data_IF_309296768636
#
_entry.id   IF_309296768636
#
_cell.length_a   1.000
_cell.length_b   1.000
_cell.length_c   1.000
_cell.angle_alpha   90.00
_cell.angle_beta   90.00
_cell.angle_gamma   90.00
#
_symmetry.space_group_name_H-M   'P 1'
#
loop_
_entity.id
_entity.type
_entity.pdbx_description
1 polymer ?
#
# COMPACT_ATOMS: atom_id res chain seq x y z
N UNK A 1 -15.10 2.98 12.06
CA UNK A 1 -15.45 4.03 12.40
C UNK A 1 -15.45 4.57 11.16
N UNK A 2 -16.73 4.41 10.27
CA UNK A 2 -17.23 4.51 8.82
C UNK A 2 -16.82 6.26 8.42
N UNK A 3 -15.69 6.52 7.72
CA UNK A 3 -15.70 8.03 7.14
C UNK A 3 -16.18 8.30 6.55
N UNK A 4 -17.07 9.34 7.00
CA UNK A 4 -18.79 9.69 6.48
C UNK A 4 -17.95 10.94 5.69
N UNK A 5 -17.40 10.68 4.86
CA UNK A 5 -16.52 12.14 4.02
C UNK A 5 -17.51 12.60 2.71
N UNK A 6 -17.45 14.16 3.20
CA UNK A 6 -18.18 14.68 1.83
C UNK A 6 -17.88 13.76 0.53
N UNK A 7 -18.37 13.99 0.01
CA UNK A 7 -18.80 13.04 -1.77
C UNK A 7 -17.16 13.72 -2.36
N UNK A 8 -17.61 15.47 -2.54
CA UNK A 8 -16.85 16.24 -2.81
C UNK A 8 -14.88 16.32 -2.27
N UNK A 9 -15.02 16.21 -1.12
CA UNK A 9 -13.56 16.17 -0.65
C UNK A 9 -12.65 14.78 -1.06
N UNK A 10 -14.02 13.53 -0.82
CA UNK A 10 -12.86 12.26 -1.19
C UNK A 10 -12.80 12.48 -2.86
N UNK A 11 -13.30 12.95 -3.58
CA UNK A 11 -12.69 12.60 -4.96
C UNK A 11 -11.68 13.91 -4.88
N UNK A 12 -11.48 15.18 -4.24
CA UNK A 12 -10.01 15.84 -4.77
C UNK A 12 -9.07 15.10 -4.04
N UNK A 13 -9.49 14.58 -2.64
CA UNK A 13 -8.28 13.80 -2.12
C UNK A 13 -7.97 12.17 -3.49
N UNK A 14 -8.70 12.02 -3.87
CA UNK A 14 -8.40 10.80 -4.35
C UNK A 14 -7.47 11.03 -5.80
N UNK A 15 -8.03 12.48 -6.56
CA UNK A 15 -7.18 12.89 -7.47
C UNK A 15 -5.95 13.05 -7.14
N UNK A 16 -5.70 14.21 -5.74
CA UNK A 16 -4.52 13.91 -5.56
C UNK A 16 -3.41 12.83 -5.21
N UNK A 17 -3.86 12.11 -4.73
CA UNK A 17 -3.58 10.58 -3.94
C UNK A 17 -3.18 10.24 -5.43
N UNK A 18 -3.69 9.86 -6.90
CA UNK A 18 -3.86 9.64 -8.42
C UNK A 18 -2.56 10.19 -8.57
N UNK A 19 -2.59 11.66 -8.46
CA UNK A 19 -1.44 12.55 -8.94
C UNK A 19 0.23 12.31 -8.63
N UNK A 20 -0.05 11.77 -7.33
CA UNK A 20 1.51 11.42 -6.76
C UNK A 20 1.80 9.76 -7.64
N UNK A 21 1.22 9.27 -7.76
CA UNK A 21 1.53 7.92 -9.01
C UNK A 21 2.39 8.54 -10.22
N UNK A 22 1.39 9.41 -11.29
CA UNK A 22 1.99 10.25 -11.86
C UNK A 22 3.39 10.95 -11.78
N UNK A 23 3.56 11.42 -10.55
CA UNK A 23 4.81 12.50 -10.49
C UNK A 23 5.63 10.96 -10.07
N UNK A 24 5.34 9.95 -9.73
CA UNK A 24 6.23 9.34 -9.32
C UNK A 24 7.01 8.64 -10.57
N UNK A 25 6.02 8.32 -11.40
CA UNK A 25 6.47 7.88 -12.72
C UNK A 25 7.28 8.50 -13.29
N UNK A 26 6.69 9.66 -13.61
CA UNK A 26 7.65 11.20 -14.08
C UNK A 26 9.10 11.48 -14.16
N UNK A 27 8.69 11.08 -12.17
CA UNK A 27 10.22 11.15 -12.05
C UNK A 27 11.13 10.27 -12.08
N UNK A 28 10.86 9.26 -13.06
CA UNK A 28 11.32 7.20 -12.60
C UNK A 28 11.81 7.21 -11.77
N UNK A 29 10.86 7.00 -10.38
CA UNK A 29 10.97 6.24 -9.35
C UNK A 29 10.73 5.21 -9.48
N UNK A 30 11.72 4.16 -8.81
CA UNK A 30 11.19 2.85 -8.71
C UNK A 30 9.85 2.56 -7.96
N UNK A 31 8.99 1.82 -8.64
CA UNK A 31 7.78 1.57 -7.95
C UNK A 31 7.48 1.29 -6.84
N UNK A 32 8.70 0.38 -6.65
CA UNK A 32 8.25 -0.46 -5.18
C UNK A 32 8.82 0.24 -3.96
N UNK A 33 10.02 1.20 -4.64
CA UNK A 33 10.53 2.00 -3.56
C UNK A 33 9.33 3.50 -3.34
N UNK A 34 8.43 4.00 -4.33
CA UNK A 34 7.71 4.90 -4.08
C UNK A 34 6.75 4.34 -3.01
N UNK A 35 5.88 3.20 -3.53
CA UNK A 35 4.76 2.80 -2.75
C UNK A 35 5.24 2.09 -1.36
N UNK A 36 6.78 2.06 -0.88
CA UNK A 36 7.17 2.09 0.11
C UNK A 36 7.33 3.42 1.07
N UNK A 37 7.68 4.39 0.14
CA UNK A 37 7.95 5.79 1.04
C UNK A 37 6.42 6.27 1.10
N UNK A 38 5.19 6.00 -0.39
CA UNK A 38 3.67 6.12 0.28
C UNK A 38 3.65 5.82 1.73
N UNK A 39 3.71 4.38 1.77
CA UNK A 39 3.11 3.88 3.16
C UNK A 39 3.35 3.99 4.01
N UNK A 40 4.06 4.59 4.30
CA UNK A 40 5.01 4.96 5.30
C UNK A 40 4.79 6.73 5.66
N UNK A 41 4.38 7.49 4.70
CA UNK A 41 4.46 8.69 4.73
C UNK A 41 2.94 9.29 6.11
N UNK A 42 3.17 10.10 6.39
CA UNK A 42 2.40 11.22 7.49
C UNK A 42 0.90 11.81 6.19
N UNK A 43 1.20 11.47 5.22
CA UNK A 43 0.31 11.75 4.02
C UNK A 43 -0.64 10.37 4.29
N UNK A 44 -0.40 9.39 3.92
CA UNK A 44 -0.96 8.21 3.98
C UNK A 44 -1.63 8.05 5.43
N UNK A 45 -0.74 8.16 6.61
CA UNK A 45 -0.94 7.67 7.47
C UNK A 45 -2.49 8.68 8.36
N UNK A 46 -2.12 9.86 7.89
CA UNK A 46 -3.81 11.02 8.11
C UNK A 46 -4.93 10.39 6.95
N UNK A 47 -4.71 10.35 6.15
CA UNK A 47 -5.74 9.73 5.28
C UNK A 47 -6.22 8.19 5.76
N UNK A 48 -5.72 7.44 5.94
CA UNK A 48 -6.05 6.25 6.60
C UNK A 48 -6.81 6.33 8.52
N UNK A 49 -6.57 7.10 8.98
CA UNK A 49 -7.20 8.01 9.95
C UNK A 49 -8.25 8.54 10.11
N UNK A 50 -8.63 8.86 8.37
CA UNK A 50 -9.37 9.82 8.45
C UNK A 50 -9.12 11.44 8.60
N UNK A 51 -8.58 11.96 8.67
CA UNK A 51 -7.85 12.99 8.74
C UNK A 51 -7.92 14.02 7.62
N UNK A 52 -8.93 14.09 7.15
CA UNK A 52 -9.21 14.43 5.75
C UNK A 52 -8.79 16.02 5.78
N UNK A 53 -9.27 16.42 6.45
CA UNK A 53 -8.85 18.54 6.92
C UNK A 53 -7.46 18.56 6.59
N UNK A 54 -6.54 17.92 6.98
CA UNK A 54 -5.08 17.45 7.12
C UNK A 54 -4.31 17.52 5.46
N UNK A 55 -5.28 16.69 4.84
CA UNK A 55 -4.74 16.68 3.23
C UNK A 55 -5.46 17.25 2.37
N UNK A 56 -6.25 17.72 2.21
CA UNK A 56 -7.60 18.65 1.48
C UNK A 56 -7.10 19.69 0.90
N UNK A 57 -6.22 20.36 1.71
CA UNK A 57 -5.95 21.41 1.33
C UNK A 57 -4.24 21.32 0.77
N UNK A 58 -3.89 20.21 0.49
CA UNK A 58 -2.07 20.26 0.58
C UNK A 58 -1.94 20.21 -1.33
N UNK A 59 -1.09 21.08 -1.35
CA UNK A 59 -1.00 20.85 -2.63
C UNK A 59 -0.01 20.01 -3.25
N UNK A 60 -0.05 19.08 -4.99
CA UNK A 60 0.48 18.17 -5.48
C UNK A 60 2.03 18.11 -4.97
N UNK A 61 2.26 19.21 -4.85
CA UNK A 61 4.11 19.24 -4.27
C UNK A 61 4.57 19.50 -3.15
N UNK A 62 3.79 19.77 -2.16
CA UNK A 62 3.61 19.43 -0.92
C UNK A 62 3.29 18.04 -0.77
N UNK A 63 2.48 17.26 -1.36
CA UNK A 63 2.13 16.34 -0.73
C UNK A 63 3.48 15.22 -1.18
N UNK A 64 3.99 15.41 -2.57
CA UNK A 64 4.76 14.56 -3.48
C UNK A 64 6.34 14.41 -2.41
N UNK A 65 6.61 16.20 -2.34
CA UNK A 65 7.58 16.62 -0.94
C UNK A 65 7.52 15.36 0.57
N UNK A 66 6.69 15.93 1.01
CA UNK A 66 5.79 14.62 2.22
C UNK A 66 6.19 13.37 2.09
N UNK A 67 5.54 12.51 1.04
CA UNK A 67 6.49 11.43 0.87
C UNK A 67 7.27 11.01 0.54
N UNK A 68 8.32 11.66 -0.57
CA UNK A 68 9.75 11.46 -0.97
C UNK A 68 11.02 12.35 -0.63
N UNK A 69 10.73 13.19 0.10
CA UNK A 69 11.64 13.91 0.57
C UNK A 69 12.20 14.69 -0.80
N UNK A 70 11.67 15.06 -1.93
CA UNK A 70 12.06 15.27 -2.81
C UNK A 70 11.43 16.37 -3.34
N UNK A 71 11.94 17.91 -4.05
CA UNK A 71 11.11 18.54 -4.96
C UNK A 71 11.04 17.91 -6.45
N UNK A 72 9.79 18.50 -7.02
CA UNK A 72 9.76 18.22 -8.37
C UNK A 72 10.41 18.76 -9.33
N UNK A 73 11.22 17.77 -10.20
CA UNK A 73 11.90 18.42 -11.04
C UNK A 73 11.55 19.30 -12.42
N UNK A 74 10.75 18.49 -12.62
CA UNK A 74 10.45 19.32 -14.07
C UNK A 74 8.34 19.24 -13.77
N UNK A 75 8.47 20.51 -14.41
CA UNK A 75 6.20 20.59 -14.10
C UNK A 75 5.57 20.09 -15.54
N UNK A 76 6.38 20.21 -16.17
CA UNK A 76 5.60 19.24 -17.52
C UNK A 76 4.88 17.22 -17.51
N UNK A 77 4.39 17.68 -16.73
CA UNK A 77 3.70 15.70 -16.76
C UNK A 77 3.25 15.74 -18.11
N UNK A 78 3.60 14.49 -18.42
CA UNK A 78 3.30 14.17 -19.51
C UNK A 78 1.78 13.27 -18.58
N UNK A 79 1.11 12.71 -20.20
CA UNK A 79 -0.17 11.70 -19.57
C UNK A 79 -0.03 10.40 -19.28
N UNK A 80 0.12 9.94 -18.14
CA UNK A 80 -0.02 8.72 -17.33
C UNK A 80 -0.91 7.77 -17.27
N UNK A 81 -1.76 7.72 -17.88
CA UNK A 81 -3.41 7.28 -18.01
C UNK A 81 -2.92 5.91 -16.95
N UNK A 82 -2.25 4.93 -17.01
CA UNK A 82 -1.92 4.09 -16.22
C UNK A 82 -1.31 4.16 -14.99
N UNK A 83 -0.39 4.81 -14.74
CA UNK A 83 -0.23 5.03 -13.21
C UNK A 83 -1.22 6.90 -12.58
N UNK A 84 -1.93 6.99 -13.66
CA UNK A 84 -3.26 8.12 -12.54
C UNK A 84 -4.42 6.57 -12.38
N UNK A 85 -4.28 6.08 -13.18
CA UNK A 85 -5.37 4.78 -12.85
C UNK A 85 -5.14 3.75 -11.68
N UNK A 86 -3.82 3.65 -11.86
CA UNK A 86 -3.30 2.65 -10.66
C UNK A 86 -3.59 3.40 -9.39
N UNK A 87 -3.27 4.95 -8.67
CA UNK A 87 -3.55 5.34 -8.10
C UNK A 87 -5.22 5.56 -7.67
N UNK A 88 -5.77 5.87 -8.51
CA UNK A 88 -7.26 6.11 -8.21
C UNK A 88 -8.08 4.55 -8.00
N UNK A 89 -7.29 3.61 -8.56
CA UNK A 89 -7.62 2.39 -8.23
C UNK A 89 -7.37 1.80 -6.95
N UNK A 90 -5.72 2.43 -6.19
CA UNK A 90 -5.91 1.82 -4.90
C UNK A 90 -6.50 2.35 -3.84
N UNK A 91 -6.71 3.88 -4.23
CA UNK A 91 -7.94 4.58 -3.13
C UNK A 91 -9.46 3.92 -3.04
N UNK A 92 -9.95 3.61 -4.33
CA UNK A 92 -10.99 2.88 -4.36
C UNK A 92 -10.34 1.64 -3.97
N UNK A 93 -9.57 0.58 -3.75
CA UNK A 93 -9.80 -0.51 -3.03
C UNK A 93 -9.72 -0.12 -1.45
N UNK A 94 -8.96 0.64 -0.94
CA UNK A 94 -8.86 1.15 0.24
C UNK A 94 -10.55 1.32 0.75
N UNK A 95 -10.83 2.34 0.50
CA UNK A 95 -12.68 2.49 0.30
C UNK A 95 -13.41 1.45 0.83
N UNK A 96 -13.53 0.34 -0.07
CA UNK A 96 -14.00 -0.55 -0.52
C UNK A 96 -13.66 -1.97 0.58
N UNK A 97 -12.35 -2.44 0.89
CA UNK A 97 -11.67 -2.95 1.77
C UNK A 97 -11.67 -2.63 2.83
N UNK A 98 -11.39 -1.56 3.50
CA UNK A 98 -10.86 -0.69 4.27
C UNK A 98 -9.27 -1.97 4.91
N UNK A 99 -8.62 -1.87 4.25
CA UNK A 99 -7.16 -2.53 4.19
C UNK A 99 -6.37 -1.58 4.22
N UNK A 100 -5.41 -0.93 4.61
CA UNK A 100 -4.05 -0.16 4.96
C UNK A 100 -3.39 0.17 2.95
N UNK A 101 -3.03 0.92 3.14
CA UNK A 101 -2.52 1.26 1.47
C UNK A 101 -1.35 -0.09 1.95
N UNK A 102 -1.05 -0.27 2.75
CA UNK A 102 0.75 -0.88 2.87
C UNK A 102 0.43 -2.63 2.92
N UNK A 103 -0.74 -2.71 3.12
CA UNK A 103 -1.28 -4.08 2.36
C UNK A 103 -1.84 -4.17 1.28
N UNK A 104 -2.77 -3.49 0.68
CA UNK A 104 -2.81 -3.13 -1.07
C UNK A 104 -1.39 -3.48 -1.90
N UNK A 105 -0.62 -2.47 -1.37
CA UNK A 105 0.86 -2.47 -2.12
C UNK A 105 1.55 -3.52 -1.91
N UNK A 106 1.24 -4.74 -0.90
CA UNK A 106 2.13 -5.91 -0.84
C UNK A 106 1.25 -6.87 -1.24
N UNK A 107 -0.34 -7.01 -1.61
CA UNK A 107 -0.83 -7.71 -2.19
C UNK A 107 -1.03 -7.84 -3.41
N UNK A 108 -1.27 -6.40 -3.79
CA UNK A 108 -1.15 -5.76 -5.54
C UNK A 108 -0.01 -4.87 -5.53
N UNK A 109 1.13 -5.28 -5.96
CA UNK A 109 1.90 -4.05 -6.10
C UNK A 109 2.16 -3.57 -7.32
N UNK A 110 2.79 -2.01 -7.19
CA UNK A 110 2.24 -1.25 -8.55
C UNK A 110 2.81 -1.72 -9.54
N UNK A 111 4.05 -2.29 -10.13
CA UNK A 111 4.41 -2.91 -11.11
C UNK A 111 3.55 -3.64 -11.97
N UNK A 112 2.61 -4.62 -10.71
CA UNK A 112 1.47 -5.61 -11.71
C UNK A 112 0.31 -4.33 -11.52
N UNK A 113 0.19 -3.41 -11.25
CA UNK A 113 -1.02 -2.28 -11.41
C UNK A 113 -1.29 -2.25 -12.48
N UNK A 114 0.43 -1.33 -12.82
CA UNK A 114 0.62 -0.77 -14.44
C UNK A 114 0.32 -2.10 -15.18
N UNK A 115 1.26 -3.51 -15.23
CA UNK A 115 0.92 -3.78 -16.25
C UNK A 115 -0.94 -4.79 -16.76
N UNK A 116 -1.40 -4.38 -15.43
CA UNK A 116 -3.53 -5.09 -15.55
C UNK A 116 -3.82 -3.69 -15.97
N UNK A 117 -3.57 -2.38 -16.58
CA UNK A 117 -4.07 -1.34 -16.73
C UNK A 117 -5.14 -1.07 -18.21
N UNK A 118 -4.55 -2.09 -19.23
CA UNK A 118 -4.55 -2.11 -20.34
C UNK A 118 -6.09 -3.28 -20.51
N UNK A 119 -5.95 -4.05 -19.28
CA UNK A 119 -7.35 -5.20 -19.13
C UNK A 119 -8.79 -4.22 -18.49
N UNK A 120 -7.75 -3.56 -17.22
CA UNK A 120 -9.34 -3.52 -15.76
C UNK A 120 -9.74 -1.95 -16.60
N UNK A 121 -8.53 -1.27 -17.31
CA UNK A 121 -8.80 0.42 -17.06
C UNK A 121 -10.36 0.81 -17.79
N UNK A 122 -11.06 -0.23 -18.64
CA UNK A 122 -12.68 0.27 -19.57
C UNK A 122 -13.32 -0.78 -18.57
N UNK A 123 -12.79 -2.05 -17.77
CA UNK A 123 -13.85 -2.53 -16.63
C UNK A 123 -14.27 -1.75 -15.30
N UNK A 124 -15.31 -2.01 -15.21
CA UNK A 124 -16.02 -1.65 -13.76
C UNK A 124 -15.49 -2.15 -12.74
N UNK A 125 -15.39 -1.14 -11.72
CA UNK A 125 -14.59 -1.14 -10.70
C UNK A 125 -14.65 -2.92 -9.80
N UNK A 126 -16.02 -3.05 -9.90
CA UNK A 126 -15.89 -4.67 -9.57
C UNK A 126 -15.06 -5.77 -10.13
N UNK A 127 -14.76 -5.47 -10.98
CA UNK A 127 -14.03 -6.98 -11.95
C UNK A 127 -12.48 -6.72 -11.13
N UNK A 128 -12.17 -5.72 -10.85
CA UNK A 128 -10.26 -5.20 -10.41
C UNK A 128 -11.10 -5.45 -8.68
N UNK A 129 -11.79 -5.35 -7.82
CA UNK A 129 -12.06 -5.20 -6.68
C UNK A 129 -12.26 -7.36 -6.41
N UNK A 130 -12.71 -7.89 -7.40
CA UNK A 130 -12.63 -9.75 -7.43
C UNK A 130 -11.45 -10.06 -7.65
N UNK A 131 -10.49 -9.56 -8.80
CA UNK A 131 -9.29 -9.89 -9.31
C UNK A 131 -8.63 -9.55 -7.73
N UNK A 132 -8.13 -8.41 -6.80
CA UNK A 132 -7.88 -8.39 -5.87
C UNK A 132 -8.46 -9.54 -4.79
N UNK A 133 -9.44 -9.70 -4.30
CA UNK A 133 -10.18 -10.65 -3.47
C UNK A 133 -8.89 -11.88 -3.65
N UNK A 134 -9.00 -12.52 -5.29
CA UNK A 134 -8.21 -13.41 -5.56
C UNK A 134 -6.87 -13.86 -5.17
N UNK A 135 -6.52 -12.40 -5.09
CA UNK A 135 -4.83 -12.43 -4.77
C UNK A 135 -5.07 -12.38 -2.97
N UNK A 136 -5.70 -11.94 -2.70
CA UNK A 136 -5.81 -11.81 -0.93
C UNK A 136 -5.38 -13.56 -0.54
N UNK A 137 -5.83 -14.00 -0.90
CA UNK A 137 -6.43 -15.80 -0.77
C UNK A 137 -4.93 -16.15 -1.43
N UNK A 138 -4.53 -16.16 -2.56
CA UNK A 138 -3.20 -17.04 -2.81
C UNK A 138 -2.03 -16.83 -1.76
N UNK A 139 -1.59 -16.03 -1.07
CA UNK A 139 -0.50 -16.31 -0.19
C UNK A 139 -0.91 -15.09 0.97
N UNK A 140 -0.69 -15.53 1.93
CA UNK A 140 -0.40 -14.68 3.76
C UNK A 140 0.82 -13.69 3.22
N UNK A 141 0.55 -12.67 4.14
CA UNK A 141 1.57 -11.53 4.21
C UNK A 141 2.75 -12.23 4.90
N UNK A 142 3.62 -13.00 5.76
CA UNK A 142 4.53 -13.51 5.91
C UNK A 142 4.83 -14.43 4.67
N UNK A 143 3.90 -15.07 4.17
CA UNK A 143 4.14 -16.00 2.86
C UNK A 143 4.78 -15.20 1.60
N UNK A 144 4.14 -13.85 1.69
CA UNK A 144 4.28 -12.91 0.22
C UNK A 144 5.57 -12.27 1.08
N UNK A 145 6.09 -10.99 1.92
CA UNK A 145 7.22 -10.92 2.35
C UNK A 145 8.54 -11.92 2.08
N UNK A 146 8.06 -13.41 2.57
CA UNK A 146 9.30 -13.95 2.39
C UNK A 146 9.62 -14.49 0.75
N UNK A 147 8.49 -14.41 0.29
CA UNK A 147 8.78 -14.54 -1.53
C UNK A 147 9.19 -13.32 -1.89
N UNK A 148 9.39 -12.16 -1.36
CA UNK A 148 9.91 -10.95 -2.42
C UNK A 148 10.86 -11.05 -1.39
N UNK A 149 11.46 -11.06 -0.47
CA UNK A 149 12.82 -11.22 0.02
C UNK A 149 14.04 -12.33 -0.52
N UNK A 150 13.26 -12.90 -1.06
CA UNK A 150 13.91 -14.72 -1.10
C UNK A 150 14.25 -15.43 -0.02
N UNK A 151 13.72 -15.13 0.96
CA UNK A 151 14.35 -15.95 2.42
C UNK A 151 13.49 -17.24 3.22
N UNK A 152 14.26 -17.94 3.03
CA UNK A 152 12.99 -18.71 4.30
C UNK A 152 12.92 -18.72 5.35
N UNK A 153 11.69 -19.13 6.35
CA UNK A 153 11.51 -19.19 7.38
C UNK A 153 12.90 -19.60 8.91
N UNK A 154 13.55 -20.29 8.25
CA UNK A 154 14.66 -20.52 9.17
C UNK A 154 15.80 -19.00 8.99
N UNK A 155 15.19 -18.48 7.75
CA UNK A 155 16.27 -16.84 7.85
C UNK A 155 15.77 -15.73 9.22
N UNK A 156 14.87 -15.74 8.81
CA UNK A 156 13.59 -15.27 9.82
C UNK A 156 13.68 -15.32 10.71
N UNK A 157 13.90 -16.41 11.39
CA UNK A 157 14.00 -16.97 12.99
C UNK A 157 15.56 -16.58 13.46
N UNK A 158 16.60 -17.23 12.31
CA UNK A 158 17.68 -16.14 13.05
C UNK A 158 17.46 -14.54 13.33
N UNK A 159 17.25 -14.09 12.15
CA UNK A 159 17.35 -12.49 12.50
C UNK A 159 16.25 -12.17 13.36
N UNK A 160 15.28 -12.92 13.87
CA UNK A 160 14.30 -12.25 14.92
C UNK A 160 13.95 -13.21 16.00
N UNK A 161 14.55 -14.20 15.93
CA UNK A 161 15.02 -14.89 17.23
C UNK A 161 13.09 -15.53 17.40
N UNK A 162 12.63 -15.13 16.56
CA UNK A 162 11.13 -16.05 16.94
C UNK A 162 11.24 -17.83 16.45
N UNK A 163 10.14 -18.57 17.15
CA UNK A 163 10.57 -20.24 17.08
C UNK A 163 9.80 -20.46 15.81
N UNK A 164 10.24 -21.47 14.66
CA UNK A 164 10.42 -21.89 13.59
C UNK A 164 8.67 -22.20 13.68
N UNK A 165 8.45 -22.98 14.65
CA UNK A 165 6.40 -23.44 14.90
C UNK A 165 6.16 -22.16 15.08
N UNK A 166 6.27 -21.44 15.67
CA UNK A 166 5.59 -19.66 16.04
C UNK A 166 5.44 -18.86 14.02
N UNK A 167 6.42 -18.91 13.00
CA UNK A 167 6.60 -18.27 12.61
C UNK A 167 5.84 -19.03 11.11
N UNK A 168 5.91 -20.55 11.08
CA UNK A 168 4.91 -21.61 10.77
C UNK A 168 3.52 -21.40 10.78
N UNK A 169 3.34 -20.97 12.01
CA UNK A 169 1.78 -20.81 12.38
C UNK A 169 1.42 -19.67 11.45
N UNK A 170 2.42 -17.95 11.80
CA UNK A 170 1.93 -16.98 11.16
C UNK A 170 2.19 -17.05 9.44
N UNK A 171 2.70 -18.10 8.89
CA UNK A 171 2.67 -17.87 7.55
C UNK A 171 2.02 -18.92 7.17
N UNK A 172 0.87 -19.44 8.04
CA UNK A 172 -0.30 -20.51 7.29
C UNK A 172 -1.63 -19.76 7.53
N UNK A 173 -1.82 -18.22 8.61
CA UNK A 173 -2.61 -17.45 8.86
C UNK A 173 -2.77 -16.48 8.55
N UNK A 174 -3.24 -15.04 8.18
CA UNK A 174 -2.96 -13.72 8.53
C UNK A 174 -3.89 -13.34 10.13
N UNK A 175 -4.64 -13.81 10.04
CA UNK A 175 -5.99 -13.81 10.91
C UNK A 175 -4.64 -14.56 12.38
N UNK A 176 -4.18 -15.73 12.35
CA UNK A 176 -2.93 -15.52 13.50
C UNK A 176 -2.02 -14.51 14.03
N UNK A 177 -1.30 -14.01 12.29
CA UNK A 177 -0.32 -13.05 12.71
C UNK A 177 -1.02 -11.92 13.33
N UNK A 178 -1.80 -11.19 13.13
CA UNK A 178 -3.05 -10.20 13.48
C UNK A 178 -2.98 -10.02 15.08
N UNK A 179 -3.20 -11.77 16.13
CA UNK A 179 -3.17 -11.61 17.25
C UNK A 179 -1.68 -11.83 17.73
N UNK A 180 -0.49 -11.60 17.16
CA UNK A 180 0.72 -11.79 17.40
C UNK A 180 1.14 -10.63 18.30
N UNK A 181 2.02 -10.93 19.64
CA UNK A 181 2.49 -10.13 20.30
C UNK A 181 3.19 -9.14 19.60
N UNK A 182 2.88 -7.47 20.00
CA UNK A 182 3.45 -6.67 19.33
C UNK A 182 5.00 -6.96 19.22
N UNK A 183 5.82 -7.27 20.36
CA UNK A 183 7.09 -7.45 20.15
C UNK A 183 7.28 -8.52 18.63
N UNK A 184 6.66 -9.55 18.54
CA UNK A 184 6.70 -10.00 17.63
C UNK A 184 6.62 -9.51 16.27
N UNK A 185 5.38 -8.65 15.73
CA UNK A 185 4.96 -7.89 14.84
C UNK A 185 6.40 -6.97 14.61
N UNK A 186 7.17 -6.17 15.20
CA UNK A 186 7.89 -5.40 15.69
C UNK A 186 9.46 -5.72 14.97
N UNK A 187 9.33 -6.98 15.51
CA UNK A 187 10.61 -8.08 14.84
C UNK A 187 10.70 -8.03 13.90
N UNK A 188 9.12 -8.71 12.96
CA UNK A 188 9.01 -8.86 11.67
C UNK A 188 8.95 -7.95 10.77
N UNK A 189 8.43 -7.01 11.05
CA UNK A 189 8.22 -5.72 10.37
C UNK A 189 9.94 -4.86 10.42
N UNK A 190 10.43 -4.79 11.18
CA UNK A 190 11.85 -4.45 10.99
C UNK A 190 12.84 -5.57 10.14
N UNK A 191 12.74 -6.77 10.41
CA UNK A 191 13.95 -7.39 9.09
C UNK A 191 13.05 -7.37 7.78
N UNK A 192 11.79 -7.44 8.04
CA UNK A 192 11.53 -6.86 6.39
C UNK A 192 11.84 -5.51 5.53
N UNK A 193 11.72 -4.50 6.54
CA UNK A 193 11.84 -3.35 6.11
C UNK A 193 10.16 -2.88 5.36
N UNK A 194 9.05 -3.16 6.55
CA UNK A 194 7.85 -2.70 6.22
C UNK A 194 7.25 -2.22 7.14
N UNK A 195 6.34 -0.99 7.21
CA UNK A 195 5.81 -0.60 8.25
C UNK A 195 4.78 -1.63 9.04
N UNK A 196 4.70 -1.13 10.44
CA UNK A 196 3.88 -2.05 11.40
C UNK A 196 2.22 -2.22 10.71
N UNK A 197 1.62 -0.85 10.38
CA UNK A 197 0.28 -0.84 9.89
C UNK A 197 0.01 -2.40 8.85
N UNK A 198 0.66 -2.68 8.11
CA UNK A 198 0.51 -4.06 7.02
C UNK A 198 -0.11 -4.96 8.16
N UNK A 199 0.46 -5.32 9.69
CA UNK A 199 0.22 -6.06 10.66
C UNK A 199 -0.60 -6.22 11.25
N UNK A 200 -1.91 -4.99 11.00
CA UNK A 200 -2.75 -4.36 11.79
C UNK A 200 -4.09 -4.73 10.76
N UNK A 201 -5.12 -5.28 11.90
CA UNK A 201 -5.95 -6.08 10.99
C UNK A 201 -7.59 -4.47 10.68
N UNK A 202 -7.23 -4.28 9.68
CA UNK A 202 -8.47 -3.01 9.57
C UNK A 202 -9.76 -3.81 10.47
N UNK A 203 -10.11 -2.80 11.20
CA UNK A 203 -11.61 -2.86 12.20
C UNK A 203 -12.20 -2.59 11.68
#
# INVERSE_FOLDING_TARGET
>A
MGIDLNKYLIDDVKKTFSRLFVLAVHQSMNPSSFTFLLSTSNYVNKLEEGDIDAICNISIEKAYFDVTNETIKDDSYGIYNDAYWSGYSYFELFLQTHKPFSYLFLKLPLEKMLDIYEIFHEMDFTSLLEYFKKRETESTILGTLCKKKKCSLTKVKEATGISINTLSKYRSSDEILYKASFQNIYKIAKYFEVPISLFVDSL
#
